data_IF_689504261460
#
_entry.id   IF_689504261460
#
_cell.length_a   1.000
_cell.length_b   1.000
_cell.length_c   1.000
_cell.angle_alpha   90.00
_cell.angle_beta   90.00
_cell.angle_gamma   90.00
#
_symmetry.space_group_name_H-M   'P 1'
#
loop_
_entity.id
_entity.type
_entity.pdbx_description
1 polymer ?
#
# COMPACT_ATOMS: atom_id res chain seq x y z
N UNK A 1 -15.43 9.50 -21.10
CA UNK A 1 -14.79 9.38 -19.59
C UNK A 1 -13.02 9.47 -19.74
N UNK A 2 -12.54 10.79 -18.97
CA UNK A 2 -10.81 10.40 -19.08
C UNK A 2 -10.77 9.34 -17.77
N UNK A 3 -9.37 8.93 -18.75
CA UNK A 3 -8.87 8.28 -17.73
C UNK A 3 -8.06 8.95 -16.35
N UNK A 4 -9.24 8.90 -15.32
CA UNK A 4 -8.55 9.18 -13.66
C UNK A 4 -7.35 8.00 -13.62
N UNK A 5 -6.04 8.48 -13.38
CA UNK A 5 -4.89 7.51 -13.17
C UNK A 5 -4.43 7.95 -11.76
N UNK A 6 -4.47 7.01 -11.00
CA UNK A 6 -4.02 7.65 -9.55
C UNK A 6 -2.98 6.20 -8.99
N UNK A 7 -2.05 6.80 -8.53
CA UNK A 7 -0.73 5.86 -7.98
C UNK A 7 0.46 7.25 -7.39
N UNK A 8 0.38 7.39 -6.20
CA UNK A 8 0.64 8.83 -5.58
C UNK A 8 1.18 8.68 -4.48
N UNK A 9 2.80 8.67 -4.18
CA UNK A 9 3.79 9.38 -2.94
C UNK A 9 3.92 11.18 -2.49
N UNK A 10 4.26 11.20 -1.56
CA UNK A 10 3.57 12.13 -0.81
C UNK A 10 3.39 12.41 0.62
N UNK A 11 4.43 13.71 1.03
CA UNK A 11 4.33 13.74 2.72
C UNK A 11 4.24 15.18 3.12
N UNK A 12 3.72 15.34 4.30
CA UNK A 12 3.57 17.26 5.30
C UNK A 12 4.59 16.50 7.06
N UNK A 13 4.71 18.03 7.29
CA UNK A 13 5.39 18.38 8.08
C UNK A 13 5.75 17.60 9.50
N UNK A 14 7.01 17.92 10.01
CA UNK A 14 6.78 17.41 11.59
C UNK A 14 8.54 17.82 11.75
N UNK A 15 8.84 19.02 12.47
CA UNK A 15 10.52 19.08 13.07
C UNK A 15 10.26 18.76 13.96
N UNK A 16 11.93 17.56 14.95
CA UNK A 16 12.40 17.96 15.30
C UNK A 16 13.65 16.39 15.74
N UNK A 17 15.01 16.83 15.36
CA UNK A 17 15.90 16.33 15.93
C UNK A 17 16.53 15.52 16.85
N UNK A 18 16.00 14.30 17.08
CA UNK A 18 16.85 13.50 17.98
C UNK A 18 17.10 11.60 17.73
N UNK A 19 18.11 11.53 16.54
CA UNK A 19 17.91 9.75 16.36
C UNK A 19 18.42 9.02 17.85
N UNK A 20 18.36 8.09 17.76
CA UNK A 20 18.59 7.18 18.68
C UNK A 20 19.60 6.41 18.19
N UNK A 21 20.93 7.04 19.23
CA UNK A 21 22.65 5.99 18.85
C UNK A 21 22.18 4.37 19.56
N UNK A 22 22.22 3.59 18.55
CA UNK A 22 22.38 2.19 19.24
C UNK A 22 24.36 2.23 18.70
N UNK A 23 24.67 1.96 19.71
CA UNK A 23 26.55 1.56 19.81
C UNK A 23 27.25 0.91 19.30
N UNK A 24 27.34 0.47 18.11
CA UNK A 24 28.38 -0.26 17.42
C UNK A 24 29.82 0.71 17.11
N UNK A 25 30.81 0.71 18.43
CA UNK A 25 31.93 0.81 18.01
C UNK A 25 32.97 1.32 17.00
N UNK A 26 32.26 2.63 16.10
CA UNK A 26 32.66 2.43 14.94
C UNK A 26 34.18 3.41 14.71
N UNK A 27 35.32 3.46 14.36
CA UNK A 27 36.44 4.22 14.16
C UNK A 27 36.02 5.88 13.73
N UNK A 28 36.98 6.71 14.31
CA UNK A 28 36.80 8.27 14.10
C UNK A 28 36.68 8.53 12.55
N UNK A 29 37.37 7.58 11.62
CA UNK A 29 37.32 7.80 10.22
C UNK A 29 35.93 6.98 9.32
N UNK A 30 35.54 6.14 10.12
CA UNK A 30 34.15 5.49 9.32
C UNK A 30 33.08 6.49 10.04
N UNK A 31 33.04 7.04 11.14
CA UNK A 31 31.92 7.35 11.76
C UNK A 31 32.03 9.04 10.47
N UNK A 32 33.37 10.05 10.29
CA UNK A 32 33.23 10.82 9.74
C UNK A 32 33.01 10.49 8.14
N UNK A 33 33.31 9.63 7.47
CA UNK A 33 33.03 9.09 6.09
C UNK A 33 31.23 8.72 6.28
N UNK A 34 30.18 8.37 6.60
CA UNK A 34 29.32 7.46 7.15
C UNK A 34 28.21 9.46 7.37
N UNK A 35 29.31 9.95 8.33
CA UNK A 35 28.35 11.53 7.98
C UNK A 35 28.55 12.47 7.22
N UNK A 36 29.59 12.05 5.98
CA UNK A 36 29.84 12.53 4.43
C UNK A 36 28.39 11.81 3.90
N UNK A 37 28.27 10.89 3.71
CA UNK A 37 27.27 9.92 2.91
C UNK A 37 26.44 10.19 3.24
N UNK A 38 25.78 10.12 4.46
CA UNK A 38 24.41 11.08 5.20
C UNK A 38 24.60 12.15 4.33
N UNK A 39 25.06 13.10 4.40
CA UNK A 39 24.46 14.69 4.02
C UNK A 39 24.81 14.60 2.31
N UNK A 40 25.44 13.44 1.29
CA UNK A 40 25.55 14.07 0.19
C UNK A 40 23.53 13.02 -0.22
N UNK A 41 22.84 12.06 0.89
CA UNK A 41 21.91 11.51 0.91
C UNK A 41 21.01 12.92 0.84
N UNK A 42 20.86 13.00 2.16
CA UNK A 42 20.19 14.21 2.20
C UNK A 42 19.89 15.16 1.31
N UNK A 43 21.23 16.16 0.85
CA UNK A 43 20.89 16.72 -0.35
C UNK A 43 20.72 15.93 -1.26
N UNK A 44 20.21 14.96 -1.24
CA UNK A 44 19.73 13.96 -2.73
C UNK A 44 18.52 13.89 -2.69
N UNK A 45 17.53 14.05 -1.25
CA UNK A 45 16.22 14.05 -1.26
C UNK A 45 15.92 15.24 -1.24
N UNK A 46 16.51 16.34 -0.79
CA UNK A 46 16.44 17.93 -0.80
C UNK A 46 15.90 18.46 -2.34
N UNK A 47 17.05 17.88 -3.04
CA UNK A 47 17.03 18.53 -4.22
C UNK A 47 15.93 17.70 -4.99
N UNK A 48 15.78 16.09 -4.65
CA UNK A 48 14.58 15.54 -5.11
C UNK A 48 13.16 16.26 -5.04
N UNK A 49 13.26 16.32 -4.01
CA UNK A 49 11.99 17.06 -2.88
C UNK A 49 11.84 18.47 -3.77
N UNK A 50 12.58 19.13 -4.18
CA UNK A 50 12.62 20.72 -4.90
C UNK A 50 11.85 20.67 -6.16
N UNK A 51 12.19 18.77 -7.15
CA UNK A 51 12.16 19.18 -8.69
C UNK A 51 11.27 18.12 -8.49
N UNK A 52 10.54 17.79 -7.67
CA UNK A 52 9.45 17.06 -7.60
C UNK A 52 8.07 18.04 -7.29
N UNK A 53 8.31 19.06 -6.48
CA UNK A 53 7.75 20.16 -6.18
C UNK A 53 7.38 21.74 -7.75
N UNK A 54 8.95 21.48 -7.84
CA UNK A 54 8.44 22.22 -9.34
C UNK A 54 8.41 21.47 -10.26
N UNK A 55 7.97 20.44 -10.42
CA UNK A 55 7.20 19.49 -11.61
C UNK A 55 8.27 19.33 -12.49
N UNK A 56 9.64 19.09 -12.49
CA UNK A 56 10.82 19.48 -13.65
C UNK A 56 11.18 17.68 -13.64
N UNK A 57 10.35 17.17 -15.01
CA UNK A 57 10.78 15.70 -14.60
C UNK A 57 11.81 15.21 -15.47
N UNK A 58 12.65 16.23 -15.80
CA UNK A 58 13.95 16.08 -16.25
C UNK A 58 15.21 16.53 -15.22
N UNK A 59 15.25 16.93 -14.32
CA UNK A 59 15.85 17.03 -13.04
C UNK A 59 15.31 15.73 -12.43
N UNK A 60 14.02 14.89 -12.48
CA UNK A 60 13.45 14.22 -11.36
C UNK A 60 14.12 12.79 -12.31
N UNK A 61 14.02 12.76 -13.74
CA UNK A 61 15.05 11.52 -14.18
C UNK A 61 15.95 11.09 -13.37
N UNK A 62 16.68 12.46 -13.71
CA UNK A 62 18.45 13.13 -12.81
C UNK A 62 18.42 11.57 -11.99
N UNK A 63 18.22 12.03 -10.74
CA UNK A 63 17.83 10.86 -9.51
C UNK A 63 17.79 9.74 -9.69
N UNK A 64 17.51 8.68 -10.58
CA UNK A 64 17.08 7.85 -10.74
C UNK A 64 18.36 6.39 -11.84
N UNK A 65 19.02 5.50 -11.54
CA UNK A 65 19.52 4.78 -12.28
C UNK A 65 19.59 4.11 -13.49
N UNK A 66 20.16 4.40 -14.43
CA UNK A 66 19.49 3.97 -15.46
C UNK A 66 18.83 2.55 -15.68
N UNK A 67 19.81 1.31 -14.85
CA UNK A 67 18.71 0.53 -14.88
C UNK A 67 17.38 0.19 -13.51
N UNK A 68 17.11 1.71 -12.92
CA UNK A 68 16.00 1.51 -12.31
C UNK A 68 14.79 0.60 -12.62
N UNK A 69 14.72 -0.25 -11.57
CA UNK A 69 13.05 -0.89 -11.42
C UNK A 69 12.41 -0.52 -9.87
N UNK A 70 11.09 -0.26 -9.92
CA UNK A 70 10.54 -0.35 -8.40
C UNK A 70 10.14 -2.47 -8.14
N UNK A 71 9.65 -1.83 -6.74
CA UNK A 71 9.52 -3.01 -5.67
C UNK A 71 8.15 -3.64 -6.83
N UNK A 72 7.59 -2.95 -7.71
CA UNK A 72 6.41 -3.30 -8.42
C UNK A 72 6.80 -3.48 -9.88
N UNK A 73 7.91 -3.73 -9.67
CA UNK A 73 8.22 -3.76 -10.63
C UNK A 73 8.58 -2.88 -12.43
N UNK A 74 7.97 -1.56 -11.69
CA UNK A 74 7.62 -0.51 -12.68
C UNK A 74 9.22 -0.23 -13.15
N UNK A 75 9.46 0.05 -14.47
CA UNK A 75 10.89 0.79 -14.91
C UNK A 75 10.70 2.14 -15.04
N UNK A 76 12.06 3.01 -15.28
CA UNK A 76 12.39 4.26 -14.87
C UNK A 76 11.63 5.12 -16.30
N UNK A 77 11.62 4.57 -17.23
CA UNK A 77 10.63 5.46 -18.38
C UNK A 77 8.69 5.19 -18.05
N UNK A 78 8.40 3.88 -17.33
CA UNK A 78 7.25 4.03 -17.11
C UNK A 78 6.82 4.79 -15.79
N UNK A 79 7.44 4.64 -14.58
CA UNK A 79 7.67 5.50 -13.81
C UNK A 79 7.63 7.09 -14.04
N UNK A 80 7.79 7.30 -14.95
CA UNK A 80 8.23 8.36 -15.97
C UNK A 80 6.89 9.01 -16.46
N UNK A 81 6.12 8.16 -17.08
CA UNK A 81 5.03 8.51 -17.52
C UNK A 81 3.58 8.75 -16.36
N UNK A 82 4.20 7.67 -14.97
CA UNK A 82 2.95 8.16 -14.25
C UNK A 82 3.24 9.27 -13.34
N UNK A 83 4.35 9.27 -13.43
CA UNK A 83 4.31 10.93 -12.48
C UNK A 83 3.98 12.44 -13.48
N UNK A 84 4.65 12.09 -14.79
CA UNK A 84 3.90 13.19 -15.80
C UNK A 84 2.29 12.87 -15.45
N UNK A 85 1.40 11.61 -15.92
CA UNK A 85 0.64 11.66 -15.85
C UNK A 85 -0.25 12.01 -14.32
N UNK A 86 0.31 12.20 -13.66
CA UNK A 86 0.24 12.23 -11.85
C UNK A 86 -0.07 14.13 -12.31
N UNK A 87 0.76 14.52 -12.70
CA UNK A 87 1.24 16.20 -12.56
C UNK A 87 0.28 16.73 -13.56
N UNK A 88 -0.53 16.34 -14.60
CA UNK A 88 -1.46 16.59 -15.86
C UNK A 88 -3.09 16.40 -14.85
N UNK A 89 -2.95 15.40 -13.89
CA UNK A 89 -4.11 15.79 -13.05
C UNK A 89 -4.53 16.34 -12.24
N UNK A 90 -3.19 16.60 -11.89
CA UNK A 90 -2.75 17.01 -10.62
C UNK A 90 -1.86 18.37 -10.40
N UNK A 91 -2.19 19.59 -10.98
CA UNK A 91 -1.27 20.57 -10.85
C UNK A 91 -0.79 21.48 -10.69
N UNK A 92 -1.14 21.18 -9.01
CA UNK A 92 -0.86 21.83 -7.85
C UNK A 92 -0.28 21.13 -6.82
N UNK A 93 0.00 19.78 -7.21
CA UNK A 93 0.18 18.81 -6.02
C UNK A 93 1.97 19.16 -5.78
N UNK A 94 1.69 19.20 -4.14
CA UNK A 94 2.62 19.66 -3.48
C UNK A 94 2.81 18.77 -2.46
N UNK A 95 4.22 18.40 -2.30
CA UNK A 95 4.78 16.69 -1.90
C UNK A 95 6.02 17.33 -0.87
N UNK A 96 5.63 16.88 0.72
CA UNK A 96 7.05 16.93 1.66
C UNK A 96 7.64 15.76 1.38
N UNK A 97 8.77 15.59 1.75
CA UNK A 97 8.97 13.95 2.33
C UNK A 97 9.44 14.06 3.73
N UNK A 98 9.24 12.63 4.23
CA UNK A 98 9.70 13.07 6.22
C UNK A 98 10.55 11.89 6.25
N UNK A 99 12.04 11.97 6.34
CA UNK A 99 13.29 10.99 6.34
C UNK A 99 13.24 10.49 7.87
N UNK A 100 12.72 9.00 7.83
CA UNK A 100 13.05 8.81 9.33
C UNK A 100 13.96 7.93 9.76
N UNK A 101 14.74 7.26 8.48
CA UNK A 101 16.27 6.66 9.00
C UNK A 101 16.98 6.58 7.36
N UNK A 102 18.29 6.78 7.61
CA UNK A 102 19.13 6.57 6.48
C UNK A 102 20.37 5.15 6.77
N UNK A 103 20.46 4.42 6.30
CA UNK A 103 21.22 3.40 6.57
C UNK A 103 22.23 3.63 5.43
N UNK A 104 23.42 3.43 5.59
CA UNK A 104 24.50 3.71 4.70
C UNK A 104 26.04 2.34 4.59
N UNK A 105 26.07 1.76 3.73
CA UNK A 105 27.10 0.45 3.77
C UNK A 105 27.35 0.87 2.29
N UNK A 106 28.89 1.32 2.63
CA UNK A 106 29.75 1.16 1.89
C UNK A 106 29.19 1.97 -0.19
N UNK A 107 29.03 1.53 -0.75
CA UNK A 107 28.37 1.89 -1.77
C UNK A 107 27.12 1.27 -2.19
N UNK A 108 26.05 1.45 -0.89
CA UNK A 108 24.63 0.89 -0.91
C UNK A 108 24.44 2.06 0.10
N UNK A 109 22.88 2.50 0.22
CA UNK A 109 22.37 2.83 1.13
C UNK A 109 21.22 2.75 1.31
N UNK A 110 20.12 2.89 2.27
CA UNK A 110 18.94 2.60 1.77
C UNK A 110 17.76 3.94 3.01
N UNK A 111 17.19 4.52 2.26
CA UNK A 111 16.25 5.69 2.85
C UNK A 111 15.08 5.46 3.25
N UNK A 112 14.54 5.46 4.45
CA UNK A 112 13.20 5.25 5.06
C UNK A 112 12.75 6.71 5.17
N UNK A 113 11.34 6.76 4.82
CA UNK A 113 10.38 7.77 4.82
C UNK A 113 8.62 7.71 4.82
N UNK A 114 8.30 8.74 5.76
CA UNK A 114 6.75 8.76 5.98
C UNK A 114 6.07 9.41 4.93
N UNK A 115 4.83 9.76 4.47
CA UNK A 115 4.19 10.24 3.64
C UNK A 115 2.97 10.56 4.43
N UNK A 116 2.17 12.09 3.78
CA UNK A 116 0.94 12.65 4.01
C UNK A 116 0.42 13.79 3.26
N UNK A 117 0.48 13.92 2.06
CA UNK A 117 0.24 15.25 1.14
C UNK A 117 -0.63 15.32 0.34
N UNK A 118 -1.09 16.34 -0.91
CA UNK A 118 -2.32 17.26 -0.94
C UNK A 118 -2.06 17.71 -2.51
N UNK A 119 -3.27 18.14 -3.11
CA UNK A 119 -3.61 18.54 -4.11
C UNK A 119 -5.17 18.84 -4.55
N UNK A 120 -5.52 19.62 -5.36
CA UNK A 120 -6.87 19.89 -5.93
C UNK A 120 -7.00 19.26 -7.72
N UNK A 121 -7.74 18.33 -7.98
CA UNK A 121 -7.96 18.07 -9.42
C UNK A 121 -7.86 19.17 -10.84
N UNK A 122 -6.87 18.43 -11.69
CA UNK A 122 -7.02 19.75 -12.64
C UNK A 122 -8.02 20.15 -13.10
N UNK A 123 -9.85 19.59 -13.31
CA UNK A 123 -10.47 19.42 -13.77
C UNK A 123 -11.40 19.02 -12.60
N UNK A 124 -12.88 19.93 -13.31
CA UNK A 124 -14.24 19.43 -11.97
C UNK A 124 -14.42 18.46 -13.01
N UNK A 125 -15.36 17.63 -11.73
CA UNK A 125 -15.90 16.74 -11.56
C UNK A 125 -17.39 17.05 -12.93
N UNK A 126 -17.53 16.88 -13.91
CA UNK A 126 -18.68 16.77 -14.80
C UNK A 126 -20.11 16.71 -13.53
N UNK A 127 -20.20 15.85 -12.24
CA UNK A 127 -21.41 15.84 -11.53
C UNK A 127 -21.68 16.28 -10.66
N UNK A 128 -20.69 17.07 -9.93
CA UNK A 128 -20.59 17.77 -8.14
C UNK A 128 -20.24 19.09 -8.85
N UNK A 129 -20.02 19.24 -9.82
CA UNK A 129 -19.20 20.73 -10.71
C UNK A 129 -17.53 21.06 -9.81
N UNK A 130 -17.67 20.96 -9.10
CA UNK A 130 -16.21 21.16 -8.15
C UNK A 130 -15.02 20.49 -8.73
N UNK A 131 -14.31 20.97 -8.12
CA UNK A 131 -12.66 20.37 -8.19
C UNK A 131 -12.34 19.45 -6.86
N UNK A 132 -11.90 18.31 -6.85
CA UNK A 132 -11.79 17.20 -6.31
C UNK A 132 -10.57 17.66 -5.51
N UNK A 133 -10.68 17.44 -4.18
CA UNK A 133 -9.40 17.51 -3.23
C UNK A 133 -8.95 15.99 -2.61
N UNK A 134 -7.82 16.27 -3.35
CA UNK A 134 -6.83 14.49 -3.36
C UNK A 134 -6.01 15.29 -1.99
N UNK A 135 -6.00 13.93 -1.13
CA UNK A 135 -5.13 13.98 0.15
C UNK A 135 -4.60 12.52 0.00
N UNK A 136 -3.53 12.13 -0.01
CA UNK A 136 -2.51 11.00 0.14
C UNK A 136 -1.28 10.64 1.32
N UNK A 137 -1.15 9.28 1.47
CA UNK A 137 -0.08 8.90 2.60
C UNK A 137 0.42 7.55 1.94
N UNK A 138 1.91 7.56 2.52
CA UNK A 138 2.54 6.42 2.46
C UNK A 138 3.61 6.29 3.26
N UNK A 139 4.69 5.01 3.08
CA UNK A 139 5.77 4.36 3.92
C UNK A 139 6.49 3.96 2.85
N UNK A 140 7.72 4.52 2.91
CA UNK A 140 8.51 4.24 1.41
C UNK A 140 10.37 3.50 1.66
N UNK A 141 10.67 3.11 0.92
CA UNK A 141 11.86 2.49 1.36
C UNK A 141 12.53 3.04 0.14
N UNK A 142 13.25 3.79 0.08
CA UNK A 142 13.99 3.81 -1.36
C UNK A 142 16.15 3.43 -0.88
N UNK A 143 16.06 2.56 -1.97
CA UNK A 143 17.34 1.64 -2.18
C UNK A 143 18.28 2.90 -3.14
N UNK A 144 19.74 3.08 -2.33
CA UNK A 144 20.38 4.09 -3.45
C UNK A 144 21.48 3.31 -3.78
N UNK A 145 22.32 3.30 -5.00
CA UNK A 145 24.00 3.03 -4.64
C UNK A 145 24.49 4.41 -5.61
N UNK A 146 25.83 4.45 -4.88
CA UNK A 146 26.55 5.52 -5.74
C UNK A 146 27.35 4.91 -6.74
N UNK A 147 27.36 6.29 -7.98
CA UNK A 147 27.88 5.78 -9.18
C UNK A 147 28.34 7.08 -9.59
N UNK A 148 29.58 6.86 -9.86
CA UNK A 148 31.09 8.16 -9.77
C UNK A 148 30.62 8.43 -9.30
N UNK A 149 30.51 9.77 -8.85
CA UNK A 149 30.49 10.97 -7.54
C UNK A 149 29.38 11.28 -6.78
N UNK A 150 28.34 10.17 -7.10
CA UNK A 150 27.06 10.96 -6.50
C UNK A 150 26.25 9.65 -6.39
N UNK A 151 24.79 9.62 -5.23
CA UNK A 151 24.16 8.96 -5.35
C UNK A 151 23.23 8.97 -6.19
N UNK A 152 22.16 7.45 -6.71
CA UNK A 152 21.41 7.28 -7.44
C UNK A 152 20.16 6.23 -7.28
N UNK A 153 19.27 6.72 -7.16
CA UNK A 153 17.65 5.79 -7.14
C UNK A 153 17.83 4.04 -7.58
N UNK A 154 18.55 3.43 -7.27
CA UNK A 154 18.44 1.94 -7.84
C UNK A 154 16.58 1.33 -7.66
N UNK A 155 16.10 1.39 -7.02
CA UNK A 155 14.95 0.98 -6.42
C UNK A 155 14.10 1.54 -5.48
N UNK A 156 12.66 1.09 -5.04
CA UNK A 156 12.30 1.24 -4.02
C UNK A 156 11.33 0.52 -3.70
N UNK A 157 10.39 0.82 -2.44
CA UNK A 157 9.54 -0.28 -2.07
C UNK A 157 8.48 0.47 -1.36
N UNK A 158 7.19 0.66 -1.79
CA UNK A 158 6.34 1.14 -0.53
C UNK A 158 5.39 -0.21 0.04
N UNK A 159 5.70 0.05 1.36
CA UNK A 159 5.11 -0.47 2.19
C UNK A 159 3.36 -0.74 2.45
N UNK A 160 2.99 0.71 2.85
CA UNK A 160 1.79 1.34 2.78
C UNK A 160 1.45 2.28 1.89
N UNK A 161 -0.06 2.64 1.71
CA UNK A 161 -0.61 3.76 0.61
C UNK A 161 -1.85 3.69 0.87
N UNK A 162 -2.27 5.07 1.60
CA UNK A 162 -3.58 5.24 1.34
C UNK A 162 -3.98 6.28 0.49
N UNK A 163 -4.68 6.76 -0.51
CA UNK A 163 -4.98 8.12 -1.31
C UNK A 163 -7.45 8.48 -1.13
N UNK A 164 -7.05 9.27 -0.80
CA UNK A 164 -8.81 9.69 -1.17
C UNK A 164 -8.63 10.57 -1.88
N UNK A 165 -9.60 11.15 -2.70
CA UNK A 165 -10.06 12.37 -3.46
C UNK A 165 -11.61 12.54 -3.04
N UNK A 166 -11.77 13.49 -3.04
CA UNK A 166 -13.38 13.83 -2.39
C UNK A 166 -13.54 15.46 -3.31
N UNK A 167 -14.75 15.02 -3.79
CA UNK A 167 -15.90 16.04 -4.32
C UNK A 167 -17.32 16.39 -3.76
N UNK A 168 -17.18 17.65 -3.75
CA UNK A 168 -18.92 18.27 -3.38
C UNK A 168 -19.01 17.79 -2.01
N UNK A 169 -20.14 17.52 -1.70
CA UNK A 169 -20.24 17.44 0.31
C UNK A 169 -19.18 16.16 0.80
N UNK A 170 -18.62 15.31 0.24
CA UNK A 170 -17.64 14.18 0.43
C UNK A 170 -16.50 15.05 0.90
N UNK A 171 -16.29 16.26 0.80
CA UNK A 171 -15.38 16.38 1.43
C UNK A 171 -15.01 17.04 2.70
N UNK A 172 -16.91 17.05 2.70
CA UNK A 172 -16.64 17.47 4.71
C UNK A 172 -17.27 16.67 5.61
N UNK A 173 -16.98 15.03 4.97
CA UNK A 173 -17.51 13.82 5.82
C UNK A 173 -16.03 12.88 6.01
N UNK A 174 -16.21 12.14 7.35
CA UNK A 174 -15.27 11.66 7.71
C UNK A 174 -15.61 9.88 6.95
N UNK A 175 -14.95 10.01 5.66
CA UNK A 175 -15.05 8.67 5.41
C UNK A 175 -13.78 7.74 5.40
N UNK A 176 -13.76 6.36 5.83
CA UNK A 176 -12.59 5.76 6.03
C UNK A 176 -12.88 4.45 5.02
N UNK A 177 -11.30 3.86 4.99
CA UNK A 177 -11.22 2.83 3.91
C UNK A 177 -10.07 2.13 4.53
N UNK A 178 -10.48 0.52 4.68
CA UNK A 178 -9.59 -0.30 5.43
C UNK A 178 -9.35 -1.52 4.72
N UNK A 179 -8.59 -2.49 3.99
CA UNK A 179 -8.03 -3.26 3.76
C UNK A 179 -6.48 -3.77 4.36
N UNK A 180 -6.25 -5.36 4.40
CA UNK A 180 -5.08 -5.87 5.08
C UNK A 180 -3.66 -5.23 4.35
N UNK A 181 -3.02 -4.60 4.67
CA UNK A 181 -1.46 -4.25 4.24
C UNK A 181 -1.11 -5.46 3.98
N UNK A 182 -0.71 -6.89 3.76
CA UNK A 182 -0.37 -8.13 3.66
C UNK A 182 -1.50 -9.01 3.15
N UNK A 183 -1.43 -9.48 2.03
CA UNK A 183 -1.99 -10.89 2.13
C UNK A 183 -1.23 -11.87 1.09
N UNK A 184 -2.04 -13.15 1.06
CA UNK A 184 -1.17 -14.10 0.53
C UNK A 184 -1.68 -14.42 -0.97
N UNK A 185 -1.19 -14.61 -1.94
CA UNK A 185 -1.32 -14.88 -3.38
C UNK A 185 -2.68 -15.62 -3.76
N UNK A 186 -3.61 -15.25 -4.01
CA UNK A 186 -5.11 -16.33 -4.31
C UNK A 186 -5.88 -15.78 -2.98
N UNK A 187 -5.65 -15.93 -1.75
CA UNK A 187 -6.38 -15.61 -0.41
C UNK A 187 -7.51 -14.82 -0.61
N UNK A 188 -8.98 -15.26 -0.09
CA UNK A 188 -9.32 -14.32 0.45
C UNK A 188 -9.57 -13.01 1.53
N UNK A 189 -9.84 -11.91 1.19
CA UNK A 189 -9.68 -10.83 2.02
C UNK A 189 -10.78 -9.73 2.22
N UNK A 190 -10.84 -9.81 3.05
CA UNK A 190 -12.49 -7.98 3.21
C UNK A 190 -11.77 -7.48 3.33
N UNK A 191 -12.13 -5.86 2.46
CA UNK A 191 -12.28 -4.25 2.64
C UNK A 191 -13.56 -3.79 2.58
N UNK A 192 -13.47 -2.99 3.82
CA UNK A 192 -14.57 -2.26 4.40
C UNK A 192 -14.56 -0.73 4.32
N UNK A 193 -15.52 -0.13 3.90
CA UNK A 193 -15.64 1.21 4.12
C UNK A 193 -16.66 1.79 4.96
N UNK A 194 -15.98 3.18 5.70
CA UNK A 194 -17.08 3.60 6.67
C UNK A 194 -17.65 4.53 5.86
N UNK A 195 -18.23 5.26 5.68
CA UNK A 195 -18.85 7.17 6.16
C UNK A 195 -20.11 7.16 7.16
N UNK A 196 -19.43 8.39 7.47
CA UNK A 196 -20.79 9.43 7.66
C UNK A 196 -21.91 9.52 6.68
N UNK A 197 -23.11 9.74 7.38
CA UNK A 197 -24.35 9.65 5.91
C UNK A 197 -25.29 10.70 6.70
N UNK A 198 -25.35 11.90 5.54
CA UNK A 198 -26.16 13.00 5.82
C UNK A 198 -27.45 12.74 5.58
N UNK A 199 -28.34 14.08 6.66
CA UNK A 199 -29.64 13.66 6.56
C UNK A 199 -30.52 13.79 5.67
N UNK A 200 -31.06 12.52 4.96
CA UNK A 200 -32.21 13.09 3.50
C UNK A 200 -30.71 12.78 2.66
N UNK A 201 -30.07 11.60 2.94
CA UNK A 201 -28.83 11.31 2.01
C UNK A 201 -29.09 9.58 1.91
N UNK A 202 -29.01 9.16 0.27
CA UNK A 202 -28.97 8.09 -0.05
C UNK A 202 -27.55 7.73 -0.39
N UNK A 203 -26.62 6.69 0.13
CA UNK A 203 -24.99 6.71 0.11
C UNK A 203 -25.33 5.40 -1.24
N UNK A 204 -24.40 5.07 -1.87
CA UNK A 204 -24.13 4.17 -2.79
C UNK A 204 -22.85 4.03 -3.05
N UNK A 205 -22.10 2.48 -2.11
CA UNK A 205 -20.73 2.02 -2.67
C UNK A 205 -20.44 1.26 -2.87
N UNK A 206 -19.49 1.02 -3.91
CA UNK A 206 -18.50 -0.11 -4.31
C UNK A 206 -17.24 -0.02 -3.80
N UNK A 207 -16.70 -1.39 -4.03
CA UNK A 207 -15.11 -1.64 -3.43
C UNK A 207 -15.37 -3.28 -4.52
N UNK A 208 -13.75 -2.19 -4.90
CA UNK A 208 -13.22 -3.44 -5.68
C UNK A 208 -11.53 -3.59 -5.74
N UNK A 209 -10.60 -4.63 -6.76
CA UNK A 209 -9.50 -4.09 -6.56
C UNK A 209 -8.86 -4.84 -7.65
N UNK A 210 -7.67 -3.63 -7.71
CA UNK A 210 -6.78 -3.42 -9.03
C UNK A 210 -5.52 -3.93 -9.12
N UNK A 211 -4.85 -4.55 -9.91
CA UNK A 211 -3.52 -5.12 -9.40
C UNK A 211 -2.31 -4.21 -9.98
N UNK A 212 -1.25 -4.08 -9.32
CA UNK A 212 -0.73 -2.82 -9.52
C UNK A 212 0.37 -3.14 -10.63
N UNK A 213 -0.08 -2.60 -12.02
CA UNK A 213 0.40 -2.77 -13.47
C UNK A 213 0.36 -1.65 -14.10
N UNK A 214 1.52 -1.17 -15.24
CA UNK A 214 1.23 -0.40 -16.44
C UNK A 214 1.28 -1.38 -17.43
N UNK A 215 0.27 -0.78 -18.70
CA UNK A 215 -1.17 0.49 -17.86
C UNK A 215 -2.06 -0.03 -17.00
N UNK A 216 -2.45 0.64 -16.28
CA UNK A 216 -3.25 0.25 -15.36
C UNK A 216 -4.88 -0.34 -16.37
N UNK A 217 -5.11 -1.04 -15.28
CA UNK A 217 -6.58 -2.04 -15.62
C UNK A 217 -7.31 -2.02 -14.61
N UNK A 218 -8.55 -1.21 -15.28
CA UNK A 218 -9.47 -0.92 -13.81
C UNK A 218 -10.55 -2.34 -13.80
N UNK A 219 -11.32 -1.93 -12.76
CA UNK A 219 -11.79 -2.72 -12.52
C UNK A 219 -13.59 -2.88 -12.31
N UNK A 220 -13.96 -4.28 -12.58
CA UNK A 220 -16.12 -4.05 -12.62
C UNK A 220 -16.69 -2.94 -11.27
N UNK A 221 -16.81 -1.94 -11.13
CA UNK A 221 -17.80 -1.41 -10.10
C UNK A 221 -19.53 -2.10 -9.80
N UNK A 222 -19.22 -2.40 -8.45
CA UNK A 222 -21.05 -3.25 -8.41
C UNK A 222 -21.31 -2.02 -7.22
N UNK A 223 -21.87 -0.97 -7.42
CA UNK A 223 -22.43 -0.58 -6.16
C UNK A 223 -23.78 -1.21 -5.49
N UNK A 224 -23.82 -0.66 -4.62
CA UNK A 224 -24.59 -1.09 -3.38
C UNK A 224 -24.75 0.08 -2.41
N UNK A 225 -26.40 0.07 -2.06
CA UNK A 225 -26.51 1.02 -0.97
C UNK A 225 -25.48 1.05 0.51
N UNK A 226 -24.99 1.89 1.09
CA UNK A 226 -24.65 1.75 2.00
C UNK A 226 -25.70 1.68 3.48
N UNK A 227 -25.25 0.91 4.03
CA UNK A 227 -26.54 0.38 4.96
C UNK A 227 -26.41 1.98 6.15
N UNK A 228 -28.29 2.66 6.29
CA UNK A 228 -28.05 3.64 6.79
C UNK A 228 -28.25 4.11 8.46
N UNK A 229 -28.03 2.93 8.94
CA UNK A 229 -27.79 2.28 10.58
C UNK A 229 -26.25 2.02 10.56
N UNK A 230 -25.26 2.05 10.08
CA UNK A 230 -23.80 1.34 10.41
C UNK A 230 -22.95 2.60 10.05
N UNK A 231 -23.40 2.92 8.30
CA UNK A 231 -22.38 3.79 7.76
C UNK A 231 -21.35 2.80 6.95
N UNK A 232 -21.41 1.28 7.10
CA UNK A 232 -20.24 -0.03 6.61
C UNK A 232 -20.90 -0.87 5.42
N UNK A 233 -20.02 -0.44 4.42
CA UNK A 233 -20.25 -1.31 3.46
C UNK A 233 -18.82 -2.26 3.61
N UNK A 234 -19.42 -3.67 3.72
CA UNK A 234 -17.99 -4.68 3.26
C UNK A 234 -18.29 -5.11 2.00
N UNK A 235 -16.64 -5.76 1.32
CA UNK A 235 -16.51 -6.84 0.64
C UNK A 235 -15.40 -7.63 0.79
N UNK A 236 -15.71 -9.32 0.59
CA UNK A 236 -14.97 -10.13 0.66
C UNK A 236 -13.99 -10.46 -0.79
N UNK A 237 -12.92 -10.36 -1.22
CA UNK A 237 -12.65 -10.56 -2.34
C UNK A 237 -11.17 -11.32 -2.32
N UNK A 238 -11.58 -11.73 -3.50
CA UNK A 238 -9.73 -12.58 -3.99
C UNK A 238 -8.33 -12.40 -4.27
N UNK A 239 -7.08 -11.89 -3.63
CA UNK A 239 -6.28 -11.48 -4.36
C UNK A 239 -5.90 -11.67 -5.78
N UNK A 240 -4.93 -11.35 -6.06
CA UNK A 240 -4.50 -12.33 -7.58
C UNK A 240 -3.49 -12.98 -7.71
N UNK A 241 -3.29 -13.85 -8.93
CA UNK A 241 -2.41 -14.89 -8.47
C UNK A 241 -1.03 -14.58 -9.32
N UNK A 242 -0.69 -13.54 -9.82
CA UNK A 242 0.29 -13.10 -10.31
C UNK A 242 1.03 -12.21 -9.62
N UNK A 243 1.38 -12.77 -8.23
CA UNK A 243 2.07 -12.23 -7.48
C UNK A 243 2.38 -10.23 -7.96
N UNK A 244 1.58 -9.72 -7.89
CA UNK A 244 1.41 -8.26 -8.09
C UNK A 244 1.34 -7.72 -7.11
N UNK A 245 1.62 -6.56 -6.20
CA UNK A 245 0.74 -5.55 -5.18
C UNK A 245 -0.27 -5.29 -6.07
N UNK A 246 -1.66 -4.60 -4.88
CA UNK A 246 -2.80 -4.04 -5.43
C UNK A 246 -3.06 -3.16 -5.11
N UNK A 247 -4.10 -2.55 -5.25
CA UNK A 247 -4.73 -1.35 -4.63
C UNK A 247 -6.41 -2.09 -4.66
N UNK A 248 -6.44 -1.87 -3.11
CA UNK A 248 -7.97 -1.94 -2.77
C UNK A 248 -8.47 -0.70 -3.04
N UNK A 249 -9.95 -0.73 -3.68
CA UNK A 249 -10.71 0.76 -3.79
C UNK A 249 -11.95 0.98 -4.01
N UNK A 250 -12.23 1.96 -3.08
CA UNK A 250 -13.49 1.83 -2.82
C UNK A 250 -13.99 3.08 -3.41
N UNK A 251 -15.19 3.74 -4.32
CA UNK A 251 -16.04 4.72 -4.90
C UNK A 251 -17.17 4.75 -3.76
N UNK A 252 -17.30 6.13 -3.72
CA UNK A 252 -18.76 5.95 -3.19
C UNK A 252 -19.13 7.26 -3.52
N UNK A 253 -20.67 7.29 -3.90
CA UNK A 253 -21.83 8.49 -4.26
C UNK A 253 -22.83 8.89 -3.42
N UNK A 254 -23.07 10.05 -3.03
CA UNK A 254 -23.77 10.55 -1.49
C UNK A 254 -24.50 11.23 -2.43
N UNK A 255 -26.09 10.86 -2.75
CA UNK A 255 -27.56 11.37 -2.98
C UNK A 255 -28.38 11.61 -2.54
N UNK A 256 -28.30 13.41 -2.23
CA UNK A 256 -29.78 14.15 -1.70
C UNK A 256 -30.77 13.74 -2.25
N UNK A 257 -31.84 13.59 -1.37
CA UNK A 257 -33.28 13.46 -1.53
C UNK A 257 -34.20 14.70 -1.30
N UNK A 258 -34.66 15.21 -2.05
CA UNK A 258 -35.23 16.22 -1.82
C UNK A 258 -37.10 15.85 -2.92
N UNK A 259 -37.38 16.74 -2.84
CA UNK A 259 -38.84 17.08 -3.31
C UNK A 259 -40.39 16.37 -2.79
N UNK A 260 -41.10 15.73 -2.96
CA UNK A 260 -42.25 15.04 -2.24
C UNK A 260 -42.37 12.86 -3.16
N UNK A 261 -43.20 12.71 -1.45
CA UNK A 261 -43.43 11.44 -2.33
C UNK A 261 -43.93 11.28 -3.53
N UNK A 262 -43.50 9.84 -3.85
CA UNK A 262 -43.76 9.66 -5.41
C UNK A 262 -43.26 10.86 -6.25
N UNK A 263 -42.63 11.83 -6.07
CA UNK A 263 -41.76 12.45 -7.02
C UNK A 263 -40.21 13.10 -6.31
N UNK A 264 -39.90 12.07 -6.15
CA UNK A 264 -38.79 12.89 -5.71
C UNK A 264 -37.14 13.31 -6.27
N UNK A 265 -37.19 14.42 -6.32
CA UNK A 265 -35.65 15.17 -6.56
C UNK A 265 -34.36 14.26 -5.65
N UNK A 266 -33.55 14.00 -6.89
CA UNK A 266 -32.37 13.25 -6.64
C UNK A 266 -30.97 14.22 -7.25
N UNK A 267 -30.18 14.24 -6.13
CA UNK A 267 -28.92 14.84 -6.52
C UNK A 267 -27.81 13.96 -5.82
N UNK A 268 -27.06 13.53 -6.82
CA UNK A 268 -25.94 13.06 -6.31
C UNK A 268 -24.72 14.49 -6.06
N UNK A 269 -24.71 14.81 -5.06
CA UNK A 269 -24.07 16.02 -4.30
C UNK A 269 -22.72 15.75 -3.66
N UNK A 270 -22.23 14.80 -3.45
CA UNK A 270 -20.74 14.31 -3.40
C UNK A 270 -20.42 13.08 -3.58
N UNK A 271 -19.00 12.84 -3.98
CA UNK A 271 -18.85 11.60 -4.41
C UNK A 271 -16.74 11.40 -3.74
N UNK A 272 -16.62 10.35 -3.21
CA UNK A 272 -15.32 10.20 -2.57
C UNK A 272 -14.98 8.75 -3.74
N UNK A 273 -13.64 8.62 -3.90
CA UNK A 273 -12.63 7.65 -4.08
C UNK A 273 -11.59 7.49 -3.68
N UNK A 274 -11.45 6.43 -2.61
CA UNK A 274 -10.27 5.91 -1.43
C UNK A 274 -9.64 4.52 -1.87
N UNK A 275 -8.33 4.45 -1.75
CA UNK A 275 -7.31 3.46 -2.25
C UNK A 275 -6.82 2.84 -0.99
N UNK A 276 -5.95 2.09 -0.94
CA UNK A 276 -5.39 1.43 0.01
C UNK A 276 -4.49 0.35 -0.54
N UNK A 277 -3.23 0.61 -0.64
CA UNK A 277 -2.16 -0.57 -1.03
C UNK A 277 -2.57 -1.93 -0.26
N UNK A 278 -2.55 -3.50 -0.37
CA UNK A 278 -2.65 -4.73 -0.23
C UNK A 278 -1.51 -5.22 -0.64
N UNK A 279 -0.50 -5.48 -0.22
CA UNK A 279 1.15 -6.51 -0.86
C UNK A 279 0.78 -7.48 -0.81
N UNK A 280 0.66 -8.63 -1.92
CA UNK A 280 0.50 -9.73 -2.14
C UNK A 280 1.96 -10.46 -1.64
N UNK A 281 1.58 -11.27 -0.70
CA UNK A 281 2.75 -12.11 -0.50
C UNK A 281 2.81 -13.53 -1.59
N UNK A 282 4.01 -13.30 -2.64
CA UNK A 282 4.04 -14.52 -3.59
C UNK A 282 3.50 -16.00 -2.63
N UNK A 283 3.18 -16.81 -3.47
CA UNK A 283 3.68 -18.44 -2.80
C UNK A 283 4.66 -19.06 -3.62
N UNK A 284 5.35 -19.25 -2.35
CA UNK A 284 6.99 -19.63 -2.75
C UNK A 284 6.91 -21.21 -2.97
N UNK A 285 7.36 -21.74 -3.87
CA UNK A 285 6.82 -23.15 -4.32
C UNK A 285 8.31 -23.83 -4.29
N UNK A 286 9.58 -23.16 -4.22
CA UNK A 286 10.13 -23.53 -3.21
C UNK A 286 10.81 -24.12 -1.73
N UNK A 287 9.89 -23.59 -0.93
CA UNK A 287 10.04 -24.16 0.44
C UNK A 287 9.37 -25.27 0.60
N UNK A 288 9.87 -26.55 0.26
CA UNK A 288 9.56 -28.05 1.01
C UNK A 288 9.82 -27.97 2.38
N UNK A 289 8.41 -27.92 2.79
CA UNK A 289 8.50 -28.32 4.24
C UNK A 289 8.39 -30.24 3.89
N UNK A 290 9.20 -30.88 4.46
CA UNK A 290 8.90 -32.08 4.78
C UNK A 290 7.71 -31.90 6.04
N UNK A 291 6.31 -32.52 5.34
CA UNK A 291 5.57 -33.24 5.94
C UNK A 291 5.88 -34.10 6.95
N UNK A 292 5.69 -34.06 8.71
CA UNK A 292 6.27 -35.21 9.11
C UNK A 292 5.32 -36.31 8.76
N UNK A 293 5.80 -37.64 8.99
CA UNK A 293 5.29 -38.73 8.55
C UNK A 293 4.18 -39.03 9.24
N UNK A 294 3.11 -39.75 8.27
CA UNK A 294 1.59 -39.96 9.61
C UNK A 294 2.29 -40.67 10.80
N UNK A 295 2.29 -41.11 12.08
CA UNK A 295 2.08 -41.75 13.03
C UNK A 295 1.93 -43.10 12.76
N UNK A 296 1.90 -43.48 11.99
CA UNK A 296 1.30 -45.26 11.08
C UNK A 296 1.88 -45.92 12.10
N UNK A 297 1.22 -46.44 13.12
CA UNK A 297 1.09 -48.09 13.78
C UNK A 297 2.73 -47.52 15.02
N UNK A 298 2.11 -47.12 16.24
CA UNK A 298 2.53 -47.82 17.46
C UNK A 298 1.57 -48.63 17.45
N UNK A 299 2.38 -50.34 17.68
CA UNK A 299 1.80 -51.35 18.21
C UNK A 299 1.08 -51.26 19.33
N UNK A 300 -0.28 -51.91 19.92
CA UNK A 300 -1.15 -52.31 20.97
C UNK A 300 -0.16 -53.67 21.66
N UNK A 301 0.79 -52.63 22.37
CA UNK A 301 1.44 -53.85 23.33
C UNK A 301 0.45 -53.85 24.51
N UNK A 302 -0.68 -54.78 24.16
CA UNK A 302 -1.16 -55.36 25.51
C UNK A 302 -0.79 -56.10 25.90
N UNK A 303 0.09 -56.12 27.11
CA UNK A 303 0.73 -57.02 27.78
C UNK A 303 -0.14 -57.61 28.87
N UNK A 304 -0.04 -58.73 28.77
CA UNK A 304 -0.13 -59.89 29.63
C UNK A 304 1.17 -60.82 29.76
N UNK A 305 1.59 -60.78 30.94
CA UNK A 305 2.95 -61.22 31.29
C UNK A 305 2.13 -62.49 31.84
N UNK A 306 2.26 -63.98 31.56
CA UNK A 306 1.97 -65.07 32.33
C UNK A 306 2.49 -65.64 34.16
N UNK A 307 2.13 -66.14 34.37
CA UNK A 307 2.29 -66.28 35.84
C UNK A 307 2.87 -67.25 36.03
N UNK A 308 3.88 -67.80 36.67
CA UNK A 308 4.40 -68.95 36.80
C UNK A 308 3.65 -69.98 37.89
N UNK A 309 3.63 -71.18 37.05
CA UNK A 309 3.61 -72.35 37.84
C UNK A 309 3.11 -72.92 39.39
N UNK A 310 2.76 -74.45 39.90
CA UNK A 310 3.63 -74.93 39.98
C UNK A 310 3.42 -76.35 39.09
N UNK A 311 4.74 -77.34 38.91
CA UNK A 311 5.30 -78.03 39.59
C UNK A 311 4.23 -79.73 39.05
N UNK A 312 5.18 -80.73 39.13
CA UNK A 312 4.89 -82.46 39.12
C UNK A 312 3.60 -82.65 38.11
N UNK A 313 3.46 -83.97 37.54
CA UNK A 313 5.14 -84.89 37.66
C UNK A 313 4.03 -86.47 36.78
N UNK A 314 5.03 -87.65 36.13
CA UNK A 314 4.98 -88.70 35.80
C UNK A 314 3.30 -88.65 35.00
N UNK A 315 3.13 -89.91 34.15
CA UNK A 315 3.33 -91.40 33.95
C UNK A 315 3.01 -92.00 32.41
N UNK A 316 3.15 -92.90 32.39
CA UNK A 316 2.67 -94.07 30.91
C UNK A 316 1.64 -94.00 30.87
N UNK A 317 0.78 -94.45 29.85
CA UNK A 317 1.33 -95.24 28.66
C UNK A 317 0.59 -94.55 27.27
#
# INVERSE_FOLDING_TARGET
MNKLLILLITATFGIYFSGPIYSQTLTPATHVEQNQEVKQINNLIEEFSKYSNEHNIDEIKGFYAPNYISGDGIKKDELTKIIKQSWDNYPDIHYTYEIKDIRVNNNLATVESYDKAISNTAKRSEITNDTGILESTSHNIIYLQKMGKGWKIVSDKIYYENTAIKYGCAKGLNIKFSAPEQIYSGEDYTASLYTDIPSKTIVFGSITREPIIYPESKAEEIFRQVPPESGILERVMKSNKTNNNELAVASVGFTEVAGTYGNPDLKLSGIAILLQRVNVIPKNNYVYVENPKPEDDMEDDTGILPVESPIEDSIED
#
